data_IF_697915327222
#
_entry.id   IF_697915327222
#
_cell.length_a   1.000
_cell.length_b   1.000
_cell.length_c   1.000
_cell.angle_alpha   90.00
_cell.angle_beta   90.00
_cell.angle_gamma   90.00
#
_symmetry.space_group_name_H-M   'P 1'
#
loop_
_entity.id
_entity.type
_entity.pdbx_description
1 polymer ?
#
# COMPACT_ATOMS: atom_id res chain seq x y z
N UNK A 1 6.09 21.66 31.69
CA UNK A 1 5.76 21.53 30.74
C UNK A 1 6.55 21.20 29.67
N UNK A 2 5.78 19.73 29.44
CA UNK A 2 6.83 18.67 28.70
C UNK A 2 7.67 19.14 27.14
N UNK A 3 8.56 18.38 26.72
CA UNK A 3 9.30 18.75 25.57
C UNK A 3 9.02 18.15 24.66
N UNK A 4 8.18 17.09 24.49
CA UNK A 4 8.12 16.57 23.75
C UNK A 4 7.47 16.70 22.26
N UNK A 5 6.69 17.95 22.07
CA UNK A 5 6.59 18.57 21.02
C UNK A 5 7.79 19.49 20.24
N UNK A 6 9.11 19.76 21.24
CA UNK A 6 10.21 19.93 20.52
C UNK A 6 10.88 18.46 19.85
N UNK A 7 10.94 17.79 20.13
CA UNK A 7 11.52 16.03 19.88
C UNK A 7 10.77 15.30 19.33
N UNK A 8 9.06 15.22 18.96
CA UNK A 8 8.48 14.27 18.49
C UNK A 8 7.11 15.05 17.60
N UNK A 9 7.57 14.11 16.86
CA UNK A 9 5.76 14.51 15.85
C UNK A 9 4.70 14.12 16.04
N UNK A 10 3.60 14.95 16.84
CA UNK A 10 2.50 14.18 17.40
C UNK A 10 1.42 14.75 16.61
N UNK A 11 0.28 13.58 16.96
CA UNK A 11 -0.55 13.52 16.09
C UNK A 11 -2.11 13.34 17.05
N UNK A 12 -3.06 12.97 17.28
CA UNK A 12 -3.89 12.68 18.07
C UNK A 12 -5.08 11.17 16.64
N UNK A 13 -5.45 10.61 17.53
CA UNK A 13 -6.19 9.70 17.03
C UNK A 13 -7.64 9.91 17.27
N UNK A 14 -8.62 9.94 16.29
CA UNK A 14 -9.96 10.35 16.70
C UNK A 14 -11.44 9.23 17.58
N UNK A 15 -11.33 9.42 18.10
CA UNK A 15 -11.99 8.48 19.20
C UNK A 15 -13.64 8.57 19.22
N UNK A 16 -14.53 7.52 19.07
CA UNK A 16 -15.83 7.70 19.15
C UNK A 16 -16.17 6.97 20.60
N UNK A 17 -17.20 7.11 20.92
CA UNK A 17 -17.79 6.58 21.71
C UNK A 17 -16.95 5.46 22.86
N UNK A 18 -15.75 4.84 22.15
CA UNK A 18 -15.57 3.65 22.33
C UNK A 18 -16.28 2.34 22.67
N UNK A 19 -17.35 2.37 21.45
CA UNK A 19 -17.91 1.11 21.61
C UNK A 19 -18.02 0.54 20.07
N UNK A 20 -17.50 1.05 19.19
CA UNK A 20 -17.65 0.66 17.65
C UNK A 20 -16.57 0.01 17.36
N UNK A 21 -15.89 -1.12 17.05
CA UNK A 21 -14.82 -1.84 17.03
C UNK A 21 -14.79 -1.82 15.40
N UNK A 22 -15.65 -1.44 14.57
CA UNK A 22 -14.62 -1.07 13.73
C UNK A 22 -14.79 0.06 13.20
N UNK A 23 -14.73 1.34 13.84
CA UNK A 23 -14.40 1.97 13.93
C UNK A 23 -13.02 2.67 14.19
N UNK A 24 -12.82 1.78 15.40
CA UNK A 24 -11.46 1.50 16.01
C UNK A 24 -10.70 0.79 15.10
N UNK A 25 -11.32 0.14 14.67
CA UNK A 25 -9.78 -0.97 13.51
C UNK A 25 -9.53 0.16 12.30
N UNK A 26 -10.49 0.63 11.44
CA UNK A 26 -10.41 1.55 10.52
C UNK A 26 -9.33 3.17 11.11
N UNK A 27 -9.76 3.44 12.35
CA UNK A 27 -8.86 4.91 12.86
C UNK A 27 -7.10 4.28 13.34
N UNK A 28 -7.21 2.54 13.77
CA UNK A 28 -5.98 2.27 14.26
C UNK A 28 -5.12 1.95 13.14
N UNK A 29 -5.43 1.91 12.07
CA UNK A 29 -5.05 1.27 10.85
C UNK A 29 -4.52 2.95 10.35
N UNK A 30 -5.16 3.69 10.09
CA UNK A 30 -4.69 4.73 9.49
C UNK A 30 -3.52 5.17 10.73
N UNK A 31 -3.68 5.25 11.42
CA UNK A 31 -2.76 5.69 13.20
C UNK A 31 -1.14 4.94 12.41
N UNK A 32 -1.50 3.54 11.91
CA UNK A 32 -0.16 2.59 12.02
C UNK A 32 0.40 3.17 10.32
N UNK A 33 -0.65 3.72 9.46
CA UNK A 33 0.17 3.66 7.96
C UNK A 33 0.46 5.33 8.36
N UNK A 34 0.10 5.99 8.96
CA UNK A 34 0.73 7.23 9.40
C UNK A 34 1.88 7.32 10.33
N UNK A 35 2.08 6.35 10.93
CA UNK A 35 3.72 6.52 11.57
C UNK A 35 4.81 5.47 10.92
N UNK A 36 4.04 4.49 10.02
CA UNK A 36 4.91 4.15 9.10
C UNK A 36 5.72 4.61 8.35
N UNK A 37 4.52 5.74 7.65
CA UNK A 37 5.29 6.67 6.65
C UNK A 37 6.41 7.49 7.34
N UNK A 38 5.83 8.53 8.21
CA UNK A 38 7.02 9.12 9.67
C UNK A 38 8.10 8.13 9.78
N UNK A 39 7.88 7.18 10.14
CA UNK A 39 9.22 6.09 10.60
C UNK A 39 9.99 6.23 9.34
N UNK A 40 9.27 5.43 8.28
CA UNK A 40 10.46 5.15 7.01
C UNK A 40 10.86 7.04 6.37
N UNK A 41 9.95 7.66 6.46
CA UNK A 41 10.67 9.17 6.40
C UNK A 41 11.80 9.75 7.35
N UNK A 42 11.77 9.52 8.18
CA UNK A 42 13.23 10.11 9.58
C UNK A 42 13.78 8.96 9.49
N UNK A 43 13.72 7.52 8.98
CA UNK A 43 14.75 6.40 9.05
C UNK A 43 14.76 5.90 10.42
N UNK A 44 13.67 6.10 10.84
CA UNK A 44 13.47 5.58 12.21
C UNK A 44 12.63 4.53 12.91
N UNK A 45 13.46 3.40 13.68
CA UNK A 45 13.00 2.01 14.08
C UNK A 45 11.83 2.30 15.05
N UNK A 46 10.56 1.66 14.63
CA UNK A 46 9.63 2.20 15.35
C UNK A 46 9.42 1.53 16.62
N UNK A 47 10.12 0.24 16.96
CA UNK A 47 10.31 -1.21 17.97
C UNK A 47 11.63 0.18 19.00
N UNK A 48 12.52 1.03 18.31
CA UNK A 48 13.16 1.38 19.13
C UNK A 48 12.70 2.19 20.40
N UNK A 49 13.39 2.03 21.31
CA UNK A 49 12.88 2.81 22.94
C UNK A 49 12.92 4.51 22.81
N UNK A 50 11.39 4.36 22.76
CA UNK A 50 11.34 6.21 22.84
C UNK A 50 11.27 6.87 21.42
N UNK A 51 11.33 5.34 20.33
CA UNK A 51 10.79 6.64 19.33
C UNK A 51 8.93 6.85 18.82
N UNK A 52 8.60 5.37 18.91
CA UNK A 52 7.20 5.80 18.75
C UNK A 52 6.37 5.28 20.43
N UNK A 53 6.04 6.74 21.07
CA UNK A 53 5.52 6.36 22.10
C UNK A 53 3.88 6.83 22.22
N UNK A 54 3.17 7.10 23.30
CA UNK A 54 2.09 7.10 23.77
C UNK A 54 2.36 8.40 24.67
N UNK A 55 1.11 9.59 24.45
CA UNK A 55 1.00 10.26 26.02
C UNK A 55 1.38 9.66 27.18
N UNK A 56 0.81 9.09 27.77
CA UNK A 56 1.09 8.41 28.91
C UNK A 56 2.86 7.85 29.28
N UNK A 57 3.00 7.43 28.27
CA UNK A 57 4.62 6.69 28.03
C UNK A 57 5.47 8.09 28.03
N UNK A 58 5.02 9.19 27.29
CA UNK A 58 5.82 10.67 26.94
C UNK A 58 5.91 11.24 28.92
N UNK A 59 4.57 11.09 29.09
CA UNK A 59 4.32 11.31 30.82
C UNK A 59 5.31 10.56 32.18
N UNK A 60 5.93 9.60 31.37
CA UNK A 60 6.90 8.51 32.21
C UNK A 60 8.15 9.18 32.38
N UNK A 61 8.56 9.39 30.65
CA UNK A 61 9.81 10.18 30.43
C UNK A 61 9.86 11.79 31.14
N UNK A 62 8.96 12.32 31.46
CA UNK A 62 9.28 13.62 31.73
C UNK A 62 8.84 14.53 30.64
N UNK A 63 8.67 14.34 29.47
CA UNK A 63 8.71 14.98 28.61
C UNK A 63 7.02 15.24 27.74
N UNK A 64 6.09 15.05 28.57
CA UNK A 64 4.70 15.22 28.06
C UNK A 64 3.71 15.19 29.43
N UNK A 65 2.57 15.83 29.61
CA UNK A 65 1.51 15.92 30.71
C UNK A 65 0.87 14.51 31.23
N UNK A 66 0.41 14.58 32.50
CA UNK A 66 -0.35 13.32 32.31
C UNK A 66 -1.77 13.28 31.72
N UNK A 67 -2.23 12.08 30.44
CA UNK A 67 -3.01 11.70 30.23
C UNK A 67 -2.51 10.33 29.39
N UNK A 68 -3.92 9.75 29.58
CA UNK A 68 -4.02 8.28 29.14
C UNK A 68 -4.18 7.91 27.77
N UNK A 69 -4.31 8.77 26.84
CA UNK A 69 -4.05 8.73 25.35
C UNK A 69 -3.73 7.55 25.00
N UNK A 70 -4.16 7.14 24.15
CA UNK A 70 -4.72 5.21 23.50
C UNK A 70 -4.78 4.28 24.42
N UNK A 71 -4.32 4.54 25.82
CA UNK A 71 -4.36 3.45 27.10
C UNK A 71 -6.13 2.66 27.30
N UNK A 72 -6.76 3.81 27.31
CA UNK A 72 -7.57 3.67 28.24
C UNK A 72 -8.37 2.96 26.73
N UNK A 73 -8.21 3.06 25.99
CA UNK A 73 -8.84 2.47 24.42
C UNK A 73 -8.45 1.12 23.85
N UNK A 74 -6.96 1.60 23.05
CA UNK A 74 -6.51 0.18 22.51
C UNK A 74 -6.96 -1.19 23.70
N UNK A 75 -6.82 -1.36 24.68
CA UNK A 75 -7.07 -2.39 25.79
C UNK A 75 -8.05 -3.09 25.48
N UNK A 76 -8.99 -2.25 25.19
CA UNK A 76 -10.66 -2.98 24.72
C UNK A 76 -10.63 -3.64 23.82
N UNK A 77 -9.83 -3.54 22.00
CA UNK A 77 -9.72 -3.98 21.45
C UNK A 77 -8.45 -4.91 21.48
N UNK A 78 -8.70 -5.34 22.88
CA UNK A 78 -6.98 -6.12 22.62
C UNK A 78 -5.62 -5.77 22.01
N UNK A 79 -5.20 -4.44 21.93
CA UNK A 79 -4.22 -4.21 21.46
C UNK A 79 -3.50 -3.29 22.60
N UNK A 80 -1.91 -3.32 22.88
CA UNK A 80 -1.01 -2.80 23.12
C UNK A 80 -0.08 -1.64 22.61
N UNK A 81 0.63 -0.24 23.15
CA UNK A 81 1.65 -0.04 22.46
C UNK A 81 2.64 -1.10 22.11
N UNK A 82 2.90 -2.04 22.39
CA UNK A 82 3.98 -3.01 21.82
C UNK A 82 3.31 -3.45 20.50
N UNK A 83 2.22 -4.20 20.28
CA UNK A 83 1.40 -4.45 19.31
C UNK A 83 1.59 -3.32 17.93
N UNK A 84 0.96 -2.24 18.79
CA UNK A 84 1.17 -1.00 17.49
C UNK A 84 2.70 -0.60 16.92
N UNK A 85 3.67 -0.87 17.78
CA UNK A 85 5.25 -0.67 17.47
C UNK A 85 5.35 -1.64 16.24
N UNK A 86 5.02 -2.88 16.56
CA UNK A 86 5.01 -4.00 15.65
C UNK A 86 4.29 -3.88 14.24
N UNK A 87 3.04 -3.52 14.59
CA UNK A 87 1.74 -3.68 13.28
C UNK A 87 2.70 -2.00 12.27
N UNK A 88 3.08 -1.03 13.17
CA UNK A 88 4.01 -0.18 11.67
C UNK A 88 5.64 -0.91 11.72
N UNK A 89 5.91 -1.50 12.27
CA UNK A 89 7.34 -2.14 11.32
C UNK A 89 6.54 -3.34 10.38
N UNK A 90 5.72 -4.07 10.80
CA UNK A 90 5.06 -4.52 9.61
C UNK A 90 4.70 -3.98 8.47
N UNK A 91 3.96 -2.85 8.84
CA UNK A 91 3.83 -1.81 7.58
C UNK A 91 4.89 -1.03 7.10
N UNK A 92 5.82 -1.03 7.23
CA UNK A 92 7.37 -0.30 6.52
C UNK A 92 8.06 -1.58 6.17
N UNK A 93 7.15 -2.84 5.62
CA UNK A 93 8.28 -4.06 5.35
C UNK A 93 7.14 -4.29 4.13
N UNK A 94 6.06 -4.10 4.01
CA UNK A 94 4.79 -4.58 3.52
C UNK A 94 5.05 -3.18 2.02
N UNK A 95 5.05 -2.27 2.44
CA UNK A 95 5.20 -1.27 1.29
C UNK A 95 6.90 -1.11 0.63
N UNK A 96 7.99 -2.21 0.62
CA UNK A 96 8.55 -2.83 0.19
C UNK A 96 8.85 -3.57 -1.10
N UNK A 97 7.68 -3.09 -1.91
CA UNK A 97 7.20 -3.97 -3.26
C UNK A 97 9.14 -4.05 -3.85
N UNK A 98 9.73 -5.49 -3.77
CA UNK A 98 11.12 -5.74 -3.98
C UNK A 98 10.73 -6.00 -5.63
N UNK A 99 12.32 -5.77 -6.34
CA UNK A 99 11.62 -5.68 -7.97
C UNK A 99 11.88 -6.96 -8.19
N UNK A 100 11.89 -7.74 -7.69
CA UNK A 100 11.62 -9.28 -7.95
C UNK A 100 9.60 -9.56 -7.87
N UNK A 101 9.34 -9.26 -6.69
CA UNK A 101 8.03 -9.16 -6.52
C UNK A 101 7.32 -8.26 -7.67
N UNK A 102 7.82 -6.88 -7.66
CA UNK A 102 7.45 -6.27 -8.82
C UNK A 102 7.23 -6.81 -10.49
N UNK A 103 8.26 -7.23 -10.49
CA UNK A 103 8.88 -8.36 -11.97
C UNK A 103 8.12 -9.29 -11.68
N UNK A 104 7.53 -10.17 -10.74
CA UNK A 104 6.58 -10.72 -10.77
C UNK A 104 5.37 -10.91 -11.06
N UNK A 105 4.70 -9.39 -10.46
CA UNK A 105 3.46 -8.86 -10.73
C UNK A 105 3.04 -8.48 -11.82
N UNK A 106 4.08 -7.93 -12.45
CA UNK A 106 4.20 -7.50 -13.98
C UNK A 106 3.89 -8.82 -14.92
N UNK A 107 4.63 -9.17 -14.65
CA UNK A 107 4.77 -10.54 -15.91
C UNK A 107 3.40 -11.18 -16.04
N UNK A 108 2.99 -11.66 -14.46
CA UNK A 108 1.80 -11.87 -14.04
C UNK A 108 0.07 -11.28 -14.85
N UNK A 109 0.18 -9.96 -14.82
CA UNK A 109 -0.56 -9.07 -15.34
C UNK A 109 -0.55 -9.20 -17.13
N UNK A 110 0.72 -9.30 -17.55
CA UNK A 110 1.19 -9.11 -19.07
C UNK A 110 0.41 -10.62 -19.62
N UNK A 111 0.87 -11.80 -18.80
CA UNK A 111 0.36 -12.94 -19.05
C UNK A 111 -1.37 -13.38 -19.01
N UNK A 112 -1.90 -12.74 -18.00
CA UNK A 112 -3.21 -12.80 -17.56
C UNK A 112 -4.06 -11.57 -19.26
N UNK A 113 -3.16 -10.61 -19.39
CA UNK A 113 -4.13 -9.79 -20.23
C UNK A 113 -4.32 -10.75 -21.89
N UNK A 114 -2.97 -12.03 -22.00
CA UNK A 114 -2.82 -12.73 -22.87
C UNK A 114 -3.88 -13.34 -23.01
N UNK A 115 -4.87 -13.59 -22.16
CA UNK A 115 -5.61 -15.35 -21.90
C UNK A 115 -7.56 -14.60 -22.51
N UNK A 116 -7.43 -13.14 -21.99
CA UNK A 116 -8.55 -12.42 -22.75
C UNK A 116 -9.12 -12.53 -23.87
N UNK A 117 -10.67 -12.61 -23.20
CA UNK A 117 -11.30 -13.09 -25.38
C UNK A 117 -11.24 -11.69 -25.74
N UNK A 118 -11.08 -11.73 -27.07
CA UNK A 118 -11.51 -10.07 -28.17
C UNK A 118 -12.85 -9.74 -27.54
N UNK A 119 -12.47 -8.42 -27.46
CA UNK A 119 -14.01 -7.63 -27.44
C UNK A 119 -15.09 -7.70 -28.39
N UNK A 120 -15.86 -7.04 -28.36
CA UNK A 120 -16.85 -7.44 -29.45
C UNK A 120 -16.75 -6.96 -30.25
N UNK A 121 -16.45 -5.06 -29.92
CA UNK A 121 -15.76 -4.23 -30.95
C UNK A 121 -14.97 -4.62 -31.66
N UNK A 122 -14.16 -5.69 -31.35
CA UNK A 122 -12.78 -5.34 -32.14
C UNK A 122 -12.74 -6.64 -32.80
N UNK A 123 -14.07 -7.61 -32.89
CA UNK A 123 -13.88 -9.06 -33.31
C UNK A 123 -14.21 -8.92 -34.94
N UNK A 124 -14.93 -8.24 -35.56
CA UNK A 124 -14.58 -7.96 -37.19
C UNK A 124 -13.05 -7.20 -37.40
N UNK A 125 -12.39 -6.19 -36.65
CA UNK A 125 -11.93 -5.88 -37.27
C UNK A 125 -10.66 -6.53 -37.39
N UNK A 126 -10.20 -7.54 -36.23
CA UNK A 126 -9.39 -8.44 -35.99
C UNK A 126 -9.50 -9.16 -36.91
N UNK A 127 -10.64 -10.22 -37.41
CA UNK A 127 -10.77 -10.74 -38.42
C UNK A 127 -10.47 -10.53 -39.70
N UNK A 128 -11.04 -9.44 -40.42
CA UNK A 128 -9.90 -8.58 -41.17
C UNK A 128 -8.52 -9.10 -41.50
N UNK A 129 -8.17 -8.15 -40.04
CA UNK A 129 -6.60 -7.84 -40.37
C UNK A 129 -5.88 -9.50 -40.33
N UNK A 130 -6.38 -10.42 -39.86
CA UNK A 130 -5.98 -12.07 -39.65
C UNK A 130 -6.28 -12.36 -41.17
N UNK A 131 -7.41 -12.16 -42.17
CA UNK A 131 -7.69 -12.80 -43.28
C UNK A 131 -6.47 -12.17 -44.30
N UNK A 132 -6.09 -10.71 -43.92
CA UNK A 132 -5.03 -9.73 -44.55
C UNK A 132 -3.59 -10.54 -44.20
N UNK A 133 -3.41 -11.26 -43.27
CA UNK A 133 -2.21 -11.89 -43.02
C UNK A 133 -1.41 -10.35 -42.26
N UNK A 134 -2.38 -9.67 -41.59
CA UNK A 134 -1.37 -8.49 -40.63
C UNK A 134 -1.13 -8.97 -39.46
N UNK A 135 -2.14 -9.78 -38.91
CA UNK A 135 -1.58 -10.63 -37.62
C UNK A 135 -2.21 -11.94 -37.61
N UNK A 136 -1.92 -12.70 -36.42
CA UNK A 136 -2.07 -14.10 -36.87
C UNK A 136 -3.63 -13.51 -35.68
N UNK A 137 -4.00 -12.63 -35.05
CA UNK A 137 -5.34 -12.73 -34.00
C UNK A 137 -5.67 -13.58 -32.92
N UNK A 138 -4.03 -13.89 -32.11
CA UNK A 138 -3.92 -14.17 -30.82
C UNK A 138 -3.42 -13.09 -29.74
N UNK A 139 -4.19 -13.63 -28.96
CA UNK A 139 -3.98 -12.55 -27.83
C UNK A 139 -4.40 -11.21 -28.16
N UNK A 140 -5.25 -11.11 -28.12
CA UNK A 140 -6.28 -9.68 -28.94
C UNK A 140 -6.27 -9.02 -27.74
N UNK A 141 -5.97 -8.65 -26.44
CA UNK A 141 -5.84 -7.97 -25.48
C UNK A 141 -4.28 -8.10 -24.70
N UNK A 142 -3.72 -8.99 -25.60
CA UNK A 142 -2.10 -8.57 -25.25
C UNK A 142 -1.59 -7.36 -25.18
N UNK A 143 -0.24 -6.70 -25.08
CA UNK A 143 0.45 -5.51 -25.47
C UNK A 143 1.37 -6.28 -26.31
N UNK A 144 1.50 -5.32 -27.91
CA UNK A 144 2.42 -5.55 -28.47
C UNK A 144 3.30 -5.13 -28.30
N UNK A 145 4.63 -5.55 -28.93
CA UNK A 145 5.82 -5.12 -28.50
C UNK A 145 6.08 -3.71 -30.07
N UNK A 146 7.03 -3.21 -29.55
CA UNK A 146 7.16 -1.92 -31.29
C UNK A 146 7.93 -3.21 -31.97
N UNK A 147 8.58 -4.33 -32.09
CA UNK A 147 9.08 -5.04 -33.25
C UNK A 147 7.34 -5.85 -33.91
N UNK A 148 6.71 -6.21 -33.22
CA UNK A 148 5.27 -6.87 -33.59
C UNK A 148 4.59 -5.67 -34.42
N UNK A 149 4.40 -4.37 -33.53
CA UNK A 149 3.69 -3.10 -34.68
C UNK A 149 4.40 -3.06 -35.53
N UNK A 150 5.81 -2.59 -35.99
CA UNK A 150 6.61 -2.83 -37.05
C UNK A 150 6.64 -4.09 -38.10
N UNK A 151 6.30 -5.18 -37.71
CA UNK A 151 5.56 -6.27 -38.44
C UNK A 151 4.12 -6.05 -39.53
N UNK A 152 3.17 -5.40 -38.49
CA UNK A 152 2.00 -5.58 -38.60
C UNK A 152 1.58 -4.76 -39.96
N UNK A 153 2.63 -3.54 -39.62
CA UNK A 153 2.49 -1.70 -40.79
C UNK A 153 3.30 -2.73 -41.60
N UNK A 154 4.25 -3.09 -41.89
CA UNK A 154 4.94 -3.31 -42.81
C UNK A 154 4.12 -4.95 -43.32
N UNK A 155 3.08 -5.50 -43.15
CA UNK A 155 2.58 -6.03 -43.61
C UNK A 155 0.95 -6.02 -44.33
N UNK A 156 0.54 -4.48 -43.80
CA UNK A 156 -0.60 -3.74 -43.74
C UNK A 156 -0.21 -3.18 -45.15
N UNK A 157 0.77 -2.69 -45.87
CA UNK A 157 1.24 -1.67 -46.81
C UNK A 157 1.55 -2.62 -47.58
N UNK A 158 1.56 -4.16 -47.85
CA UNK A 158 1.81 -4.70 -49.45
C UNK A 158 0.39 -5.22 -49.95
#
# INVERSE_FOLDING_TARGET
KGSGNNTHISFEICEDDLSDERYFQDVYNQAVELTAYLCRTYRLDPEADGVVICHQEGFQRGIASNHADVLHWFPKYGKTMDDFRADVAQAMEEENVTQEQFNKMMETYLTSRTKLAISDWAKEPVQQAVAKGITDGKSPQGFATRQEVAAMINAALK
#
